data_IF_732621954213
#
_entry.id   IF_732621954213
#
_cell.length_a   1.000
_cell.length_b   1.000
_cell.length_c   1.000
_cell.angle_alpha   90.00
_cell.angle_beta   90.00
_cell.angle_gamma   90.00
#
_symmetry.space_group_name_H-M   'P 1'
#
loop_
_entity.id
_entity.type
_entity.pdbx_description
1 polymer ?
#
# COMPACT_ATOMS: atom_id res chain seq x y z
N UNK A 1 -30.81 -41.15 -18.15
CA UNK A 1 -30.35 -41.18 -17.64
C UNK A 1 -28.87 -41.31 -16.93
N UNK A 2 -28.24 -40.30 -17.19
CA UNK A 2 -28.02 -39.33 -15.96
C UNK A 2 -27.44 -39.62 -15.26
N UNK A 3 -25.65 -39.81 -15.50
CA UNK A 3 -24.66 -39.39 -14.83
C UNK A 3 -23.53 -39.08 -15.18
N UNK A 4 -23.21 -38.44 -16.53
CA UNK A 4 -22.01 -37.98 -17.01
C UNK A 4 -22.24 -36.33 -16.59
N UNK A 5 -23.05 -36.47 -15.40
CA UNK A 5 -22.89 -34.48 -15.44
C UNK A 5 -22.20 -33.96 -14.26
N UNK A 6 -21.53 -35.01 -13.35
CA UNK A 6 -21.39 -34.71 -12.15
C UNK A 6 -19.45 -34.48 -11.61
N UNK A 7 -19.06 -34.82 -13.07
CA UNK A 7 -17.36 -34.80 -13.20
C UNK A 7 -16.83 -33.61 -13.21
N UNK A 8 -17.76 -31.93 -13.56
CA UNK A 8 -17.07 -30.91 -13.87
C UNK A 8 -17.09 -29.89 -12.46
N UNK A 9 -17.59 -30.42 -11.84
CA UNK A 9 -18.17 -29.26 -10.43
C UNK A 9 -16.59 -28.95 -9.55
N UNK A 10 -15.75 -29.60 -9.65
CA UNK A 10 -14.71 -29.43 -8.34
C UNK A 10 -13.67 -28.45 -9.01
N UNK A 11 -13.52 -28.59 -10.63
CA UNK A 11 -12.50 -27.14 -10.92
C UNK A 11 -12.92 -25.93 -10.96
N UNK A 12 -14.27 -25.40 -10.59
CA UNK A 12 -14.45 -24.22 -10.67
C UNK A 12 -14.73 -23.44 -9.34
N UNK A 13 -14.07 -24.31 -7.93
CA UNK A 13 -13.66 -23.86 -6.61
C UNK A 13 -12.49 -23.77 -6.81
N UNK A 14 -11.38 -24.05 -7.50
CA UNK A 14 -9.71 -23.39 -6.98
C UNK A 14 -9.54 -22.59 -7.79
N UNK A 15 -10.26 -21.76 -8.32
CA UNK A 15 -10.13 -20.14 -9.05
C UNK A 15 -10.28 -18.89 -7.78
N UNK A 16 -10.88 -19.51 -7.37
CA UNK A 16 -11.27 -18.27 -6.38
C UNK A 16 -9.76 -17.81 -5.53
N UNK A 17 -9.10 -18.17 -4.88
CA UNK A 17 -7.54 -18.24 -4.60
C UNK A 17 -6.95 -17.48 -4.98
N UNK A 18 -6.97 -17.67 -6.35
CA UNK A 18 -5.60 -17.53 -7.62
C UNK A 18 -6.00 -16.22 -8.01
N UNK A 19 -7.38 -15.48 -8.25
CA UNK A 19 -7.79 -14.55 -8.63
C UNK A 19 -7.64 -13.35 -7.66
N UNK A 20 -8.02 -13.78 -6.38
CA UNK A 20 -7.42 -12.94 -4.88
C UNK A 20 -5.90 -12.46 -4.95
N UNK A 21 -5.35 -13.13 -5.48
CA UNK A 21 -3.80 -13.09 -5.81
C UNK A 21 -3.32 -12.00 -6.69
N UNK A 22 -4.50 -12.30 -8.19
CA UNK A 22 -4.20 -11.26 -8.97
C UNK A 22 -4.42 -10.16 -8.75
N UNK A 23 -6.22 -9.94 -8.07
CA UNK A 23 -7.05 -8.77 -8.18
C UNK A 23 -6.15 -7.84 -6.42
N UNK A 24 -5.53 -8.60 -5.37
CA UNK A 24 -4.27 -7.55 -4.48
C UNK A 24 -3.24 -6.95 -5.62
N UNK A 25 -2.81 -7.44 -6.39
CA UNK A 25 -1.34 -6.89 -7.34
C UNK A 25 -2.14 -6.25 -8.05
N UNK A 26 -3.13 -5.76 -8.11
CA UNK A 26 -4.07 -5.00 -9.39
C UNK A 26 -4.31 -3.54 -8.17
N UNK A 27 -4.37 -3.58 -6.71
CA UNK A 27 -4.88 -2.82 -5.96
C UNK A 27 -4.00 -2.05 -5.05
N UNK A 28 -2.80 -2.26 -5.99
CA UNK A 28 -1.72 -1.44 -5.28
C UNK A 28 -1.09 -0.26 -5.94
N UNK A 29 -1.38 0.86 -5.72
CA UNK A 29 -1.40 2.18 -5.92
C UNK A 29 0.06 2.76 -5.66
N UNK A 30 0.52 3.51 -6.87
CA UNK A 30 1.66 4.03 -6.29
C UNK A 30 1.42 5.52 -6.55
N UNK A 31 1.99 5.76 -5.27
CA UNK A 31 2.03 7.82 -5.40
C UNK A 31 2.99 7.76 -5.66
N UNK A 32 3.48 9.07 -5.93
CA UNK A 32 4.92 10.05 -6.31
C UNK A 32 4.77 11.19 -5.25
N UNK A 33 5.57 10.88 -4.58
CA UNK A 33 5.62 12.38 -4.03
C UNK A 33 7.03 12.91 -4.01
N UNK A 34 6.87 14.43 -4.29
CA UNK A 34 8.38 15.65 -4.68
C UNK A 34 8.68 15.83 -2.95
N UNK A 35 9.41 15.27 -2.05
CA UNK A 35 9.76 16.29 -0.90
C UNK A 35 11.20 17.59 -1.07
N UNK A 36 11.36 17.82 -0.35
CA UNK A 36 12.42 18.82 -0.22
C UNK A 36 13.38 18.34 -0.42
N UNK A 37 13.65 17.21 0.18
CA UNK A 37 15.22 16.48 0.38
C UNK A 37 15.22 16.01 -0.86
N UNK A 38 14.35 14.67 -1.21
CA UNK A 38 14.30 13.51 -2.27
C UNK A 38 13.15 13.19 -2.78
N UNK A 39 12.52 12.76 -3.82
CA UNK A 39 11.96 12.40 -4.47
C UNK A 39 11.22 11.23 -3.61
N UNK A 40 10.12 10.75 -3.27
CA UNK A 40 9.59 9.35 -2.46
C UNK A 40 8.81 8.80 -2.83
N UNK A 41 8.56 7.59 -3.86
CA UNK A 41 7.78 6.90 -4.33
C UNK A 41 7.32 5.89 -3.11
N UNK A 42 5.87 5.81 -2.92
CA UNK A 42 5.35 4.82 -2.17
C UNK A 42 4.08 4.29 -2.92
N UNK A 43 3.87 2.81 -2.50
CA UNK A 43 3.49 1.84 -2.83
C UNK A 43 2.18 1.40 -1.66
N UNK A 44 0.64 2.00 -2.05
CA UNK A 44 -0.35 1.76 -1.19
C UNK A 44 -0.92 0.80 -1.46
N UNK A 45 -0.76 -0.50 -0.47
CA UNK A 45 -1.73 -1.73 -0.77
C UNK A 45 -2.76 -1.73 0.10
N UNK A 46 -4.08 -1.29 -0.72
CA UNK A 46 -5.51 -0.86 -0.05
C UNK A 46 -6.24 -2.25 0.62
N UNK A 47 -5.99 -3.26 0.03
CA UNK A 47 -6.43 -4.65 0.53
C UNK A 47 -6.09 -5.09 2.04
N UNK A 48 -4.10 -4.61 1.87
CA UNK A 48 -3.79 -5.04 3.17
C UNK A 48 -3.17 -3.99 3.89
N UNK A 49 -3.65 -2.49 4.05
CA UNK A 49 -3.67 -1.31 4.82
C UNK A 49 -2.78 -1.18 5.13
N UNK A 50 -1.09 -1.09 3.96
CA UNK A 50 0.09 -1.70 3.65
C UNK A 50 0.93 -0.28 2.73
N UNK A 51 1.83 0.22 3.11
CA UNK A 51 2.46 1.43 2.61
C UNK A 51 4.07 1.13 2.10
N UNK A 52 4.18 0.76 1.26
CA UNK A 52 6.15 0.42 0.86
C UNK A 52 6.93 1.39 0.23
N UNK A 53 7.63 1.62 0.68
CA UNK A 53 8.43 2.90 -0.10
C UNK A 53 9.70 2.41 0.17
N UNK A 54 10.90 3.35 -0.45
CA UNK A 54 12.26 2.99 -0.14
C UNK A 54 12.90 3.75 -0.21
N UNK A 55 13.76 4.06 1.58
CA UNK A 55 14.36 4.98 1.74
C UNK A 55 15.88 4.56 2.09
N UNK A 56 16.63 4.94 1.65
CA UNK A 56 17.97 5.19 1.33
C UNK A 56 18.39 3.29 1.14
N UNK A 57 18.25 3.27 -0.32
CA UNK A 57 18.13 1.91 -0.61
C UNK A 57 17.74 1.05 0.22
N UNK A 58 16.94 0.98 1.54
CA UNK A 58 16.14 0.01 1.86
C UNK A 58 14.59 0.23 1.89
N UNK A 59 13.95 -1.25 1.87
CA UNK A 59 13.10 -1.22 1.46
C UNK A 59 12.15 -1.29 2.59
N UNK A 60 10.86 -0.72 3.13
CA UNK A 60 10.75 -0.11 4.34
C UNK A 60 9.00 -0.70 3.72
N UNK A 61 8.12 -1.51 4.72
CA UNK A 61 6.62 -1.79 5.05
C UNK A 61 6.07 -1.41 6.22
N UNK A 62 5.51 -0.35 5.81
CA UNK A 62 4.40 0.18 7.07
C UNK A 62 3.14 -0.39 7.00
N UNK A 63 2.95 -0.89 8.03
CA UNK A 63 0.90 -1.36 8.47
C UNK A 63 0.49 0.06 8.57
N UNK A 64 -1.07 0.31 8.02
CA UNK A 64 -1.78 1.25 8.89
C UNK A 64 -2.15 1.77 10.42
N UNK A 65 -1.97 2.41 11.21
CA UNK A 65 -2.09 2.62 12.63
C UNK A 65 -2.95 3.69 12.69
N UNK A 66 -3.52 3.93 14.04
CA UNK A 66 -4.36 4.77 14.22
C UNK A 66 -4.11 6.24 14.43
N UNK A 67 -5.02 7.05 13.49
CA UNK A 67 -4.60 8.37 12.89
C UNK A 67 -6.05 9.05 13.18
N UNK A 68 -6.18 10.32 14.05
CA UNK A 68 -6.89 11.76 13.98
C UNK A 68 -7.19 12.40 13.04
N UNK A 69 -6.11 12.61 11.74
CA UNK A 69 -6.43 13.04 11.07
C UNK A 69 -5.34 12.42 9.82
N UNK A 70 -5.88 12.10 8.43
CA UNK A 70 -5.32 12.03 7.29
C UNK A 70 -4.94 10.14 7.56
N UNK A 71 -3.80 9.44 7.11
CA UNK A 71 -3.83 8.04 7.15
C UNK A 71 -2.12 7.89 7.64
N UNK A 72 -1.96 7.29 8.67
CA UNK A 72 -0.77 7.13 9.38
C UNK A 72 -0.09 5.88 8.91
N UNK A 73 1.11 5.05 8.98
CA UNK A 73 1.03 4.10 8.93
C UNK A 73 2.69 3.92 9.43
N UNK A 74 2.51 2.84 9.98
CA UNK A 74 4.12 2.32 11.41
C UNK A 74 4.15 1.28 11.28
N UNK A 75 5.77 1.08 11.26
CA UNK A 75 5.84 -0.31 12.28
C UNK A 75 6.93 -0.28 13.52
N UNK A 76 6.33 0.55 14.21
CA UNK A 76 7.17 1.02 15.69
C UNK A 76 8.18 2.13 15.37
N UNK A 77 9.18 1.83 14.20
CA UNK A 77 10.69 2.86 13.73
C UNK A 77 10.14 4.12 13.31
N UNK A 78 9.49 3.27 12.25
CA UNK A 78 9.24 5.01 10.94
C UNK A 78 7.75 4.71 10.85
N UNK A 79 7.53 6.16 10.67
CA UNK A 79 5.61 6.99 10.28
C UNK A 79 5.84 7.39 9.19
N UNK A 80 4.96 6.99 8.43
CA UNK A 80 4.57 7.42 7.59
C UNK A 80 3.03 8.27 7.65
N UNK A 81 3.03 9.66 7.48
CA UNK A 81 1.64 10.42 7.77
C UNK A 81 1.89 10.96 6.97
N UNK A 82 0.46 10.68 5.69
CA UNK A 82 -0.18 11.52 4.76
C UNK A 82 -1.50 12.04 5.12
N UNK A 83 -1.55 13.53 4.57
CA UNK A 83 -2.66 13.85 4.99
C UNK A 83 -3.16 14.97 3.87
N UNK A 84 -4.07 15.02 3.59
CA UNK A 84 -4.21 15.23 1.99
C UNK A 84 -3.60 15.03 0.61
N UNK A 85 -3.00 16.18 -0.41
CA UNK A 85 -2.04 15.64 -1.27
C UNK A 85 -0.62 15.64 -0.31
N UNK A 86 -0.76 16.24 0.89
CA UNK A 86 0.96 16.28 1.58
C UNK A 86 1.32 15.00 2.61
N UNK A 87 2.48 15.03 2.65
CA UNK A 87 3.50 13.58 3.23
C UNK A 87 4.22 13.88 3.68
N UNK A 88 4.57 13.66 4.72
CA UNK A 88 5.98 13.54 6.26
C UNK A 88 6.04 12.17 6.29
N UNK A 89 7.59 12.10 6.61
CA UNK A 89 8.28 10.67 6.99
C UNK A 89 8.81 10.94 8.35
N UNK A 90 8.66 10.04 9.15
CA UNK A 90 9.46 9.88 10.90
C UNK A 90 10.10 9.17 10.71
N UNK A 91 11.32 8.87 11.11
CA UNK A 91 12.37 7.87 11.75
C UNK A 91 12.44 8.37 13.60
N UNK A 92 11.74 7.47 14.34
CA UNK A 92 11.28 7.28 15.80
C UNK A 92 10.77 8.89 15.88
N UNK A 93 11.70 9.92 16.53
CA UNK A 93 10.81 11.22 16.84
C UNK A 93 11.23 12.30 16.06
N UNK A 94 11.83 12.03 14.66
CA UNK A 94 12.79 12.48 13.96
C UNK A 94 12.36 12.63 12.80
N UNK A 95 12.05 14.51 11.95
CA UNK A 95 11.66 14.17 10.45
C UNK A 95 12.80 14.04 9.44
N UNK A 96 12.04 12.79 8.64
CA UNK A 96 13.33 12.04 7.71
C UNK A 96 13.23 12.77 6.41
N UNK A 97 11.83 13.06 5.99
CA UNK A 97 11.62 13.93 4.84
C UNK A 97 10.37 15.05 5.24
N UNK A 98 10.01 15.78 5.05
CA UNK A 98 8.87 16.98 5.23
C UNK A 98 8.84 17.30 3.27
N UNK A 99 7.44 18.16 4.24
CA UNK A 99 6.64 18.60 2.57
C UNK A 99 6.54 18.13 1.48
N UNK A 100 5.91 16.88 1.99
CA UNK A 100 6.58 15.86 0.78
C UNK A 100 4.96 15.95 -0.31
N UNK A 101 4.90 16.59 -1.32
CA UNK A 101 3.92 16.84 -1.95
C UNK A 101 3.69 15.61 -2.80
N UNK A 102 2.29 15.18 -3.33
CA UNK A 102 2.08 13.96 -4.29
C UNK A 102 1.90 15.07 -5.59
N UNK A 103 2.49 14.67 -6.65
CA UNK A 103 2.74 14.82 -7.54
C UNK A 103 1.62 14.48 -8.72
N UNK A 104 0.64 13.66 -9.00
CA UNK A 104 -0.37 13.26 -8.87
C UNK A 104 -1.74 12.52 -8.70
N UNK A 105 -1.96 13.62 -7.75
CA UNK A 105 -3.64 12.55 -7.44
C UNK A 105 -4.12 12.69 -8.31
N UNK A 106 -4.33 11.65 -8.20
CA UNK A 106 -5.51 10.61 -9.10
C UNK A 106 -6.81 11.23 -8.50
N UNK A 107 -7.62 12.14 -9.28
CA UNK A 107 -8.89 12.97 -8.94
C UNK A 107 -9.77 12.04 -9.60
#
# INVERSE_FOLDING_TARGET
MKKLLIACVPVLLAGCSTYNQFVERMNTDTLEYQCDEKPLTVKLNHPREEVSFVLDNKPLTLTQGLSASGARYTDGIYVFWSKGDSATVYHRDRVVLDNCQLQNPQR
#
